data_IF_393632519407
#
_entry.id   IF_393632519407
#
_cell.length_a   1.000
_cell.length_b   1.000
_cell.length_c   1.000
_cell.angle_alpha   90.00
_cell.angle_beta   90.00
_cell.angle_gamma   90.00
#
_symmetry.space_group_name_H-M   'P 1'
#
loop_
_entity.id
_entity.type
_entity.pdbx_description
1 polymer ?
#
# COMPACT_ATOMS: atom_id res chain seq x y z
N UNK A 1 -16.68 41.10 55.61
CA UNK A 1 -17.47 39.48 55.87
C UNK A 1 -17.84 38.68 54.56
N UNK A 2 -17.66 37.60 54.80
CA UNK A 2 -18.98 36.76 53.63
C UNK A 2 -17.58 35.92 52.65
N UNK A 3 -16.91 35.45 52.98
CA UNK A 3 -16.86 33.86 51.93
C UNK A 3 -17.47 33.32 51.33
N UNK A 4 -17.20 32.34 50.09
CA UNK A 4 -17.99 31.12 49.51
C UNK A 4 -18.46 31.77 47.95
N UNK A 5 -18.29 30.73 47.13
CA UNK A 5 -17.76 29.88 46.69
C UNK A 5 -18.07 29.07 45.03
N UNK A 6 -17.44 28.59 44.43
CA UNK A 6 -18.00 27.86 43.14
C UNK A 6 -17.66 28.98 42.13
N UNK A 7 -16.45 28.25 41.30
CA UNK A 7 -16.89 27.35 39.80
C UNK A 7 -15.27 26.49 39.71
N UNK A 8 -14.88 25.86 40.33
CA UNK A 8 -13.89 24.89 40.11
C UNK A 8 -14.14 23.90 39.78
N UNK A 9 -15.09 23.96 38.68
CA UNK A 9 -15.33 22.38 37.99
C UNK A 9 -15.84 23.00 36.66
N UNK A 10 -14.87 23.05 36.06
CA UNK A 10 -14.77 23.11 34.50
C UNK A 10 -13.42 22.59 33.69
N UNK A 11 -12.41 22.38 34.18
CA UNK A 11 -11.28 21.92 34.13
C UNK A 11 -10.83 20.38 33.84
N UNK A 12 -11.88 19.70 34.86
CA UNK A 12 -11.41 18.11 34.98
C UNK A 12 -12.56 17.19 33.75
N UNK A 13 -13.20 17.94 32.98
CA UNK A 13 -13.77 17.62 31.91
C UNK A 13 -13.13 17.82 30.19
N UNK A 14 -12.05 18.38 30.47
CA UNK A 14 -11.06 18.57 29.78
C UNK A 14 -10.24 17.70 29.46
N UNK A 15 -9.81 17.27 30.83
CA UNK A 15 -8.65 16.36 30.61
C UNK A 15 -8.66 14.88 30.29
N UNK A 16 -10.24 14.20 30.60
CA UNK A 16 -10.48 12.92 30.16
C UNK A 16 -10.84 12.97 29.21
N UNK A 17 -11.34 14.29 28.33
CA UNK A 17 -11.88 14.26 26.58
C UNK A 17 -10.36 13.86 25.94
N UNK A 18 -9.32 14.45 26.69
CA UNK A 18 -7.82 14.70 26.20
C UNK A 18 -7.33 13.36 25.78
N UNK A 19 -7.81 12.54 27.35
CA UNK A 19 -6.69 11.16 27.40
C UNK A 19 -7.57 10.32 26.80
N UNK A 20 -9.03 10.30 26.47
CA UNK A 20 -9.53 9.73 25.57
C UNK A 20 -9.04 9.82 23.76
N UNK A 21 -9.34 11.01 23.21
CA UNK A 21 -8.17 11.51 22.35
C UNK A 21 -6.82 10.88 21.96
N UNK A 22 -6.08 10.84 23.32
CA UNK A 22 -4.84 10.56 22.55
C UNK A 22 -5.22 9.08 22.54
N UNK A 23 -5.59 7.99 23.21
CA UNK A 23 -5.79 6.93 23.06
C UNK A 23 -6.14 6.00 22.04
N UNK A 24 -7.77 6.99 21.63
CA UNK A 24 -7.86 6.19 20.39
C UNK A 24 -7.09 7.09 19.16
N UNK A 25 -6.25 7.72 19.19
CA UNK A 25 -5.36 8.53 18.34
C UNK A 25 -3.91 7.29 17.90
N UNK A 26 -3.64 6.59 19.01
CA UNK A 26 -2.49 5.65 19.22
C UNK A 26 -2.97 4.41 19.27
N UNK A 27 -4.11 3.75 19.21
CA UNK A 27 -5.33 3.15 18.90
C UNK A 27 -5.40 2.78 17.67
N UNK A 28 -5.28 3.71 16.62
CA UNK A 28 -5.37 3.92 14.75
C UNK A 28 -4.21 4.15 14.37
N UNK A 29 -3.03 4.18 15.14
CA UNK A 29 -2.19 3.92 14.55
C UNK A 29 -1.82 2.71 14.87
N UNK A 30 -2.18 1.81 16.11
CA UNK A 30 -1.95 0.58 15.78
C UNK A 30 -2.28 -0.35 14.54
N UNK A 31 -3.68 0.03 14.38
CA UNK A 31 -4.50 -0.31 13.39
C UNK A 31 -3.95 -0.62 12.24
N UNK A 32 -3.44 1.13 11.50
CA UNK A 32 -2.52 1.21 10.43
C UNK A 32 -1.44 0.63 10.22
N UNK A 33 -0.42 0.33 11.40
CA UNK A 33 0.47 -0.40 10.80
C UNK A 33 0.16 -2.26 11.07
N UNK A 34 -0.65 -2.63 11.97
CA UNK A 34 -1.44 -3.78 11.35
C UNK A 34 -1.84 -4.38 10.29
N UNK A 35 -2.46 -3.32 9.45
CA UNK A 35 -3.22 -3.43 7.81
C UNK A 35 -1.87 -3.43 6.93
N UNK A 36 -0.79 -1.77 6.94
CA UNK A 36 0.26 -2.33 6.82
C UNK A 36 1.54 -3.46 6.50
N UNK A 37 1.37 -4.26 7.59
CA UNK A 37 2.40 -5.49 8.55
C UNK A 37 1.11 -6.79 7.39
N UNK A 38 -0.07 -6.99 7.55
CA UNK A 38 -0.55 -7.81 6.54
C UNK A 38 -0.69 -8.02 5.21
N UNK A 39 -0.28 -6.75 4.80
CA UNK A 39 -0.05 -6.67 3.00
C UNK A 39 1.80 -6.79 2.86
N UNK A 40 2.39 -6.56 3.85
CA UNK A 40 4.45 -6.84 3.83
C UNK A 40 4.21 -8.18 3.96
N UNK A 41 3.73 -8.75 5.07
CA UNK A 41 3.97 -10.44 5.14
C UNK A 41 3.18 -11.13 3.77
N UNK A 42 2.50 -10.52 3.36
CA UNK A 42 1.87 -11.37 1.71
C UNK A 42 2.88 -11.38 0.65
N UNK A 43 3.58 -10.21 1.05
CA UNK A 43 4.74 -9.84 0.18
C UNK A 43 5.62 -10.76 0.27
N UNK A 44 5.97 -11.30 1.40
CA UNK A 44 7.28 -11.82 1.79
C UNK A 44 7.48 -13.19 0.73
N UNK A 45 6.53 -14.15 0.54
CA UNK A 45 6.90 -15.55 -0.62
C UNK A 45 8.24 -15.17 -1.68
N UNK A 46 7.31 -13.61 -2.32
CA UNK A 46 7.55 -13.14 -3.62
C UNK A 46 9.27 -12.89 -2.91
N UNK A 47 9.53 -12.02 -2.70
CA UNK A 47 10.87 -11.60 -1.93
C UNK A 47 11.94 -12.56 -1.94
N UNK A 48 11.19 -13.95 -0.49
CA UNK A 48 12.29 -14.87 -0.34
C UNK A 48 12.61 -15.84 -2.05
N UNK A 49 11.59 -15.63 -3.06
CA UNK A 49 11.98 -16.38 -4.18
C UNK A 49 12.81 -15.59 -5.42
N UNK A 50 12.78 -14.27 -4.84
CA UNK A 50 13.56 -13.13 -5.49
C UNK A 50 15.12 -13.80 -5.28
N UNK A 51 14.93 -13.79 -3.84
CA UNK A 51 16.52 -14.04 -3.60
C UNK A 51 17.08 -15.34 -3.76
N UNK A 52 15.97 -16.66 -3.39
CA UNK A 52 16.42 -17.59 -3.98
C UNK A 52 17.12 -17.85 -5.42
N UNK A 53 16.45 -17.06 -6.17
CA UNK A 53 17.24 -17.02 -7.22
C UNK A 53 18.00 -16.29 -7.92
N UNK A 54 18.58 -15.18 -7.06
CA UNK A 54 19.65 -14.49 -6.45
C UNK A 54 19.47 -13.31 -8.06
N UNK A 55 18.67 -12.82 -8.22
CA UNK A 55 17.61 -11.54 -9.17
C UNK A 55 18.09 -10.70 -8.49
N UNK A 56 18.37 -10.64 -7.40
CA UNK A 56 18.70 -9.12 -6.66
C UNK A 56 19.87 -9.44 -5.80
N UNK A 57 20.04 -8.52 -5.40
CA UNK A 57 21.34 -8.54 -4.24
C UNK A 57 20.84 -8.79 -2.74
N UNK A 58 21.17 -9.05 -1.82
CA UNK A 58 20.33 -8.75 -0.43
C UNK A 58 20.16 -7.12 -0.24
N UNK A 59 21.66 -6.57 -0.58
CA UNK A 59 21.29 -4.58 0.17
C UNK A 59 19.62 -4.31 -1.25
N UNK A 60 19.71 -4.68 -2.24
CA UNK A 60 18.80 -4.45 -3.19
C UNK A 60 17.27 -5.02 -2.49
N UNK A 61 17.16 -6.18 -1.60
CA UNK A 61 16.05 -6.65 -1.42
C UNK A 61 15.47 -5.39 -0.50
N UNK A 62 16.52 -5.46 0.35
CA UNK A 62 16.27 -4.63 1.81
C UNK A 62 15.93 -3.18 1.17
N UNK A 63 16.54 -2.46 0.19
CA UNK A 63 15.45 -1.06 -0.49
C UNK A 63 14.67 -1.33 -1.02
N UNK A 64 14.22 -2.75 -1.55
CA UNK A 64 12.94 -2.87 -1.75
C UNK A 64 11.70 -3.06 -0.81
N UNK A 65 12.09 -3.74 0.03
CA UNK A 65 11.44 -3.87 1.74
C UNK A 65 11.64 -2.74 2.18
N UNK A 66 11.96 -1.93 2.05
CA UNK A 66 12.00 -0.46 2.90
C UNK A 66 11.27 0.42 2.27
N UNK A 67 11.11 0.51 0.48
CA UNK A 67 10.54 1.33 -0.16
C UNK A 67 9.03 0.68 -0.27
N UNK A 68 8.35 -0.74 0.00
CA UNK A 68 7.68 -1.03 0.28
C UNK A 68 6.71 -1.05 1.56
N UNK A 69 7.22 -1.18 2.45
CA UNK A 69 6.67 -0.34 3.91
C UNK A 69 6.83 1.08 3.85
N UNK A 70 7.03 1.67 3.14
CA UNK A 70 7.27 3.38 3.19
C UNK A 70 5.50 3.33 2.08
N UNK A 71 5.61 2.64 0.95
CA UNK A 71 4.48 2.83 0.39
C UNK A 71 3.29 2.01 0.77
N UNK A 72 3.09 1.03 2.11
CA UNK A 72 1.72 0.70 2.68
C UNK A 72 1.44 1.51 3.98
N UNK A 73 2.80 1.90 4.58
CA UNK A 73 2.26 2.66 5.52
C UNK A 73 1.96 3.93 4.92
N UNK A 74 1.69 4.64 4.12
CA UNK A 74 1.54 5.79 2.99
C UNK A 74 -0.05 5.41 2.46
N UNK A 75 -0.67 4.40 2.25
CA UNK A 75 -1.44 3.89 1.56
C UNK A 75 -2.11 3.53 3.07
N UNK A 76 -1.75 3.69 4.23
CA UNK A 76 -2.74 2.66 5.81
C UNK A 76 -3.21 4.16 6.29
N UNK A 77 -2.43 5.31 5.91
CA UNK A 77 -2.94 6.56 6.69
C UNK A 77 -4.41 6.89 6.70
N UNK A 78 -4.98 7.59 7.23
CA UNK A 78 -6.68 7.81 7.20
C UNK A 78 -6.83 8.68 5.85
N UNK A 79 -6.46 9.78 5.88
CA UNK A 79 -6.71 9.93 4.42
C UNK A 79 -5.59 9.74 3.51
N UNK A 80 -5.98 8.97 1.99
CA UNK A 80 -4.95 8.48 1.05
C UNK A 80 -4.89 9.79 0.01
N UNK A 81 -3.88 10.06 -0.43
CA UNK A 81 -3.76 10.86 -1.73
C UNK A 81 -3.70 10.01 -2.67
N UNK A 82 -4.41 10.75 -4.46
CA UNK A 82 -4.30 9.23 -5.35
C UNK A 82 -2.94 9.75 -5.87
N UNK A 83 -1.85 10.81 -5.56
CA UNK A 83 -0.37 10.67 -5.77
C UNK A 83 0.33 9.70 -5.12
N UNK A 84 0.04 9.06 -4.52
CA UNK A 84 0.34 8.27 -3.67
C UNK A 84 0.57 6.45 -4.49
N UNK A 85 -0.71 6.42 -4.58
CA UNK A 85 -1.25 5.18 -5.49
C UNK A 85 -0.15 5.17 -6.52
N UNK A 86 -0.31 6.26 -7.45
CA UNK A 86 0.05 6.61 -8.81
C UNK A 86 1.87 6.05 -8.74
N UNK A 87 2.11 7.12 -7.74
CA UNK A 87 3.75 6.34 -7.22
C UNK A 87 4.20 5.04 -6.80
N UNK A 88 3.12 4.33 -5.97
CA UNK A 88 3.66 3.35 -6.01
C UNK A 88 3.03 1.96 -7.34
N UNK A 89 2.31 2.49 -8.12
CA UNK A 89 2.25 1.66 -9.11
C UNK A 89 3.13 1.86 -10.10
N UNK A 90 4.04 2.96 -10.24
CA UNK A 90 5.17 3.15 -11.51
C UNK A 90 6.10 2.75 -10.43
N UNK A 91 6.54 2.78 -9.56
CA UNK A 91 7.82 2.08 -8.89
C UNK A 91 7.64 0.50 -9.44
N UNK A 92 6.62 -0.06 -8.96
CA UNK A 92 6.51 -1.48 -9.20
C UNK A 92 6.26 -2.03 -10.78
N UNK A 93 5.77 -1.01 -11.30
CA UNK A 93 6.07 -1.27 -12.81
C UNK A 93 7.56 -1.19 -13.39
N UNK A 94 8.48 -0.18 -12.67
CA UNK A 94 9.83 -0.18 -12.72
C UNK A 94 10.83 -1.33 -12.45
N UNK A 95 10.13 -2.27 -11.01
CA UNK A 95 10.96 -2.98 -10.60
C UNK A 95 9.78 -4.54 -11.12
N UNK A 96 9.33 -4.30 -11.86
CA UNK A 96 8.75 -5.83 -12.74
C UNK A 96 9.80 -5.32 -14.31
N UNK A 97 9.78 -4.60 -15.10
CA UNK A 97 10.34 -4.36 -16.03
C UNK A 97 12.28 -4.40 -15.91
N UNK A 98 12.58 -4.13 -14.63
CA UNK A 98 13.72 -4.82 -14.11
C UNK A 98 14.21 -6.16 -14.07
N UNK A 99 13.32 -6.85 -13.08
CA UNK A 99 13.06 -8.27 -13.23
C UNK A 99 13.20 -8.64 -14.75
N UNK A 100 11.92 -8.65 -15.54
CA UNK A 100 12.04 -8.83 -16.95
C UNK A 100 13.07 -8.69 -17.90
N UNK A 101 14.40 -8.12 -17.24
CA UNK A 101 15.35 -7.47 -18.31
C UNK A 101 16.47 -8.85 -17.28
N UNK A 102 16.45 -8.78 -16.09
CA UNK A 102 17.32 -10.13 -15.00
C UNK A 102 16.77 -11.62 -15.35
N UNK A 103 15.37 -11.62 -15.93
CA UNK A 103 14.92 -12.83 -15.68
C UNK A 103 14.96 -14.10 -17.16
N UNK A 104 15.50 -12.38 -17.82
CA UNK A 104 15.62 -13.62 -19.78
C UNK A 104 16.82 -14.40 -19.63
N UNK A 105 17.71 -14.30 -18.38
CA UNK A 105 18.86 -15.40 -18.79
C UNK A 105 18.19 -16.94 -17.81
N UNK A 106 17.15 -16.62 -17.27
CA UNK A 106 17.22 -17.58 -16.18
C UNK A 106 15.64 -18.37 -16.82
N UNK A 107 15.54 -19.78 -17.13
CA UNK A 107 14.31 -20.44 -17.51
C UNK A 107 13.49 -20.91 -17.38
N UNK A 108 13.66 -21.07 -15.79
CA UNK A 108 12.80 -21.41 -14.57
C UNK A 108 11.24 -20.73 -14.15
N UNK A 109 10.24 -20.76 -14.74
CA UNK A 109 8.69 -20.33 -14.19
C UNK A 109 8.97 -20.53 -12.94
N UNK A 110 8.10 -19.15 -11.89
CA UNK A 110 7.58 -19.93 -10.37
C UNK A 110 7.01 -18.37 -9.73
N UNK A 111 6.37 -18.22 -8.56
CA UNK A 111 5.35 -17.47 -8.26
C UNK A 111 5.96 -16.10 -8.35
N UNK A 112 7.26 -15.62 -8.48
CA UNK A 112 7.95 -14.42 -8.49
C UNK A 112 7.42 -13.95 -9.93
N UNK A 113 7.21 -14.58 -11.13
CA UNK A 113 7.03 -14.37 -12.10
C UNK A 113 5.52 -13.30 -12.52
N UNK A 114 4.77 -13.98 -12.24
CA UNK A 114 3.48 -13.64 -11.61
C UNK A 114 2.86 -12.43 -10.97
N UNK A 115 4.23 -12.43 -9.83
CA UNK A 115 3.53 -11.90 -8.46
C UNK A 115 3.38 -10.29 -8.56
N UNK A 116 4.95 -9.69 -9.41
CA UNK A 116 4.76 -8.49 -9.88
C UNK A 116 4.13 -7.73 -10.24
N UNK A 117 3.61 -8.07 -11.38
CA UNK A 117 2.14 -8.10 -12.20
C UNK A 117 0.66 -8.10 -11.28
N UNK A 118 0.38 -8.86 -10.47
CA UNK A 118 -0.41 -9.04 -9.41
C UNK A 118 -0.69 -8.48 -8.60
N UNK A 119 0.87 -7.42 -8.27
CA UNK A 119 0.47 -6.38 -7.40
C UNK A 119 0.14 -5.25 -8.02
N UNK A 120 0.49 -5.19 -9.00
CA UNK A 120 0.32 -3.66 -9.52
C UNK A 120 -1.33 -3.92 -9.96
N UNK A 121 -1.90 -4.75 -10.27
CA UNK A 121 -2.87 -4.91 -10.71
C UNK A 121 -3.65 -4.94 -9.40
N UNK A 122 -3.45 -5.09 -8.04
CA UNK A 122 -3.98 -5.10 -7.07
C UNK A 122 -3.68 -3.69 -6.10
N UNK A 123 -2.62 -3.10 -6.23
CA UNK A 123 -2.73 -1.64 -6.35
C UNK A 123 -3.61 -0.44 -6.94
N UNK A 124 -4.09 -0.81 -8.39
CA UNK A 124 -5.07 0.02 -9.10
C UNK A 124 -6.43 -0.42 -8.42
N UNK A 125 -6.79 -2.40 -8.21
CA UNK A 125 -7.97 -2.39 -8.12
C UNK A 125 -8.26 -1.61 -6.77
N UNK A 126 -7.22 -1.10 -5.68
CA UNK A 126 -7.36 -0.43 -4.39
C UNK A 126 -7.59 0.78 -4.40
N UNK A 127 -7.05 1.79 -5.74
CA UNK A 127 -7.19 2.74 -6.04
C UNK A 127 -8.70 3.36 -6.43
N UNK A 128 -8.83 2.19 -7.44
CA UNK A 128 -10.51 2.41 -8.17
C UNK A 128 -11.64 2.56 -7.06
N UNK A 129 -11.44 1.45 -6.07
CA UNK A 129 -12.69 1.34 -5.28
C UNK A 129 -11.99 2.41 -4.16
N UNK A 130 -11.38 3.42 -4.11
CA UNK A 130 -10.89 4.51 -3.22
C UNK A 130 -11.05 5.76 -4.14
N UNK A 131 -11.00 6.04 -5.68
CA UNK A 131 -10.99 7.18 -6.24
C UNK A 131 -12.23 6.91 -7.69
N UNK A 132 -13.17 6.41 -7.25
CA UNK A 132 -14.28 6.02 -8.33
C UNK A 132 -13.99 6.97 -9.66
N UNK A 133 -14.15 8.18 -9.26
CA UNK A 133 -14.41 9.41 -9.85
C UNK A 133 -13.69 9.74 -10.66
N UNK A 134 -12.57 9.11 -10.80
CA UNK A 134 -10.80 9.67 -11.38
C UNK A 134 -10.84 8.82 -12.67
N UNK A 135 -11.09 9.61 -13.70
CA UNK A 135 -11.57 9.00 -15.31
C UNK A 135 -9.77 8.67 -15.53
N UNK A 136 -9.09 9.47 -15.36
CA UNK A 136 -7.60 9.15 -15.73
C UNK A 136 -7.13 8.09 -14.91
N UNK A 137 -7.19 7.82 -13.52
CA UNK A 137 -6.89 6.49 -13.11
C UNK A 137 -7.70 5.03 -13.63
N UNK A 138 -8.75 5.28 -14.24
CA UNK A 138 -9.20 4.02 -15.06
C UNK A 138 -8.69 3.88 -16.41
N UNK A 139 -7.92 4.72 -17.34
CA UNK A 139 -7.51 4.86 -18.48
C UNK A 139 -6.01 4.19 -18.14
N UNK A 140 -4.94 4.43 -16.94
CA UNK A 140 -3.78 4.11 -16.72
C UNK A 140 -3.98 2.64 -16.27
N UNK A 141 -5.12 2.18 -16.21
CA UNK A 141 -5.48 0.87 -14.97
C UNK A 141 -6.02 -0.08 -16.46
N UNK A 142 -6.33 0.32 -17.47
CA UNK A 142 -6.92 0.09 -19.04
C UNK A 142 -6.05 -0.42 -19.44
N UNK A 143 -5.22 0.66 -19.79
CA UNK A 143 -3.54 0.20 -20.86
C UNK A 143 -2.66 -0.65 -20.04
N UNK A 144 -2.54 -0.08 -18.25
CA UNK A 144 -1.90 -1.36 -17.92
C UNK A 144 -2.04 -3.12 -18.17
N UNK A 145 -3.43 -3.38 -18.14
CA UNK A 145 -4.18 -4.58 -18.24
C UNK A 145 -4.09 -5.06 -19.56
N UNK A 146 -4.16 -3.66 -20.82
CA UNK A 146 -3.67 -4.08 -21.93
C UNK A 146 -2.30 -4.20 -22.48
N UNK A 147 -1.44 -3.63 -21.80
CA UNK A 147 0.12 -4.16 -22.20
C UNK A 147 0.16 -5.58 -21.81
N UNK A 148 -0.51 -6.11 -20.35
CA UNK A 148 0.13 -7.53 -19.80
C UNK A 148 -0.98 -8.33 -21.05
N UNK A 149 -1.83 -8.14 -21.62
CA UNK A 149 -2.51 -9.01 -22.37
C UNK A 149 -3.47 -9.25 -21.43
N UNK A 150 -3.53 -8.87 -20.27
CA UNK A 150 -4.89 -9.84 -19.33
C UNK A 150 -6.70 -9.51 -19.64
N UNK A 151 -6.63 -9.99 -20.65
CA UNK A 151 -8.56 -10.46 -21.55
C UNK A 151 -9.44 -10.80 -19.89
N UNK A 152 -8.88 -11.37 -19.15
CA UNK A 152 -10.04 -11.80 -17.70
C UNK A 152 -10.06 -10.85 -17.33
N UNK A 153 -8.80 -9.99 -16.85
CA UNK A 153 -8.91 -8.65 -15.53
C UNK A 153 -9.58 -7.40 -16.53
N UNK A 154 -9.21 -7.46 -18.08
CA UNK A 154 -10.04 -6.02 -18.75
C UNK A 154 -11.41 -6.62 -19.13
N UNK A 155 -11.77 -8.03 -19.47
CA UNK A 155 -13.56 -7.61 -19.36
C UNK A 155 -14.20 -7.29 -17.46
N UNK A 156 -13.55 -7.78 -16.30
CA UNK A 156 -13.85 -7.38 -15.02
C UNK A 156 -13.89 -5.81 -14.92
N UNK A 157 -12.80 -5.27 -15.57
CA UNK A 157 -12.88 -3.70 -16.02
C UNK A 157 -14.03 -2.62 -16.33
N UNK A 158 -13.95 -3.18 -17.54
CA UNK A 158 -15.06 -2.82 -18.22
C UNK A 158 -16.14 -3.19 -17.91
N UNK A 159 -16.88 -4.10 -17.07
CA UNK A 159 -18.14 -4.62 -16.70
C UNK A 159 -18.34 -3.89 -15.31
N UNK A 160 -17.48 -3.32 -14.37
CA UNK A 160 -17.94 -1.94 -13.72
C UNK A 160 -17.82 -0.77 -13.67
#
# INVERSE_FOLDING_TARGET
>A
MCFKRYCFVRIFSSSKKLKNAVKSDEFLKQKMAEKAQYFLEKSFPEILDLQKKKIFTPAEINSILKKRSEFEHALARRIVKKSDFLKYAEYEMNLEALRKKRVKRLRKPTISDWGGVRRIFFIFERATKKFHGDIDLWFQYIHYAQHEKSTKVLGKIIAS
#
